data_IF_094656250347
#
_entry.id   IF_094656250347
#
_cell.length_a   1.000
_cell.length_b   1.000
_cell.length_c   1.000
_cell.angle_alpha   90.00
_cell.angle_beta   90.00
_cell.angle_gamma   90.00
#
_symmetry.space_group_name_H-M   'P 1'
#
loop_
_entity.id
_entity.type
_entity.pdbx_description
1 polymer ?
#
# COMPACT_ATOMS: atom_id res chain seq x y z
N UNK A 1 -9.89 1.89 -26.76
CA UNK A 1 -9.80 1.82 -25.57
C UNK A 1 -10.46 2.85 -24.48
N UNK A 2 -11.57 2.97 -23.90
CA UNK A 2 -12.49 3.91 -23.10
C UNK A 2 -11.41 4.45 -22.76
N UNK A 3 -11.25 5.94 -22.46
CA UNK A 3 -10.05 6.80 -21.44
C UNK A 3 -10.87 6.72 -19.98
N UNK A 4 -10.51 6.23 -19.21
CA UNK A 4 -11.71 5.83 -18.04
C UNK A 4 -11.34 7.43 -17.19
N UNK A 5 -12.47 7.68 -16.41
CA UNK A 5 -12.08 8.97 -15.92
C UNK A 5 -11.14 9.01 -14.79
N UNK A 6 -10.34 9.68 -14.41
CA UNK A 6 -10.05 9.88 -13.04
C UNK A 6 -10.61 9.49 -12.29
N UNK A 7 -10.14 8.84 -10.84
CA UNK A 7 -11.28 8.43 -9.66
C UNK A 7 -11.24 9.93 -8.62
N UNK A 8 -11.72 10.62 -8.49
CA UNK A 8 -12.20 11.92 -7.98
C UNK A 8 -12.46 11.21 -6.46
N UNK A 9 -10.87 11.19 -5.46
CA UNK A 9 -11.25 10.94 -4.04
C UNK A 9 -11.19 12.19 -2.80
N UNK A 10 -12.14 11.99 -2.39
CA UNK A 10 -12.19 13.01 -0.98
C UNK A 10 -11.15 13.20 -0.66
N UNK A 11 -10.93 14.52 0.06
CA UNK A 11 -9.95 15.40 0.22
C UNK A 11 -9.16 14.44 1.77
N UNK A 12 -9.75 14.34 2.84
CA UNK A 12 -9.73 13.22 3.59
C UNK A 12 -8.56 12.02 3.38
N UNK A 13 -9.19 11.18 2.20
CA UNK A 13 -8.44 10.14 2.00
C UNK A 13 -7.41 10.06 0.19
N UNK A 14 -6.88 11.47 0.43
CA UNK A 14 -5.69 11.72 -0.81
C UNK A 14 -4.60 11.77 0.06
N UNK A 15 -4.14 11.50 1.36
CA UNK A 15 -3.15 11.27 1.97
C UNK A 15 -2.57 9.92 1.73
N UNK A 16 -3.89 9.16 1.70
CA UNK A 16 -3.75 7.03 1.73
C UNK A 16 -2.89 6.95 0.42
N UNK A 17 -4.42 7.48 -0.46
CA UNK A 17 -3.84 7.30 -1.58
C UNK A 17 -2.36 8.03 -2.18
N UNK A 18 -2.13 8.83 -2.20
CA UNK A 18 -0.47 9.20 -2.04
C UNK A 18 0.11 8.34 -1.56
N UNK A 19 0.05 7.87 -0.53
CA UNK A 19 1.26 6.58 -0.11
C UNK A 19 0.90 5.50 -0.98
N UNK A 20 -0.69 4.91 -1.26
CA UNK A 20 -0.42 3.85 -2.67
C UNK A 20 0.33 4.25 -3.45
N UNK A 21 0.79 5.61 -4.07
CA UNK A 21 1.61 5.77 -4.96
C UNK A 21 2.97 5.06 -4.92
N UNK A 22 3.86 5.04 -3.48
CA UNK A 22 4.77 4.48 -3.08
C UNK A 22 5.00 3.35 -2.97
N UNK A 23 3.46 2.72 -2.70
CA UNK A 23 3.41 1.32 -2.65
C UNK A 23 3.52 0.31 -4.30
N UNK A 24 3.15 1.28 -5.21
CA UNK A 24 3.10 1.16 -6.39
C UNK A 24 4.56 1.03 -6.77
N UNK A 25 5.29 1.96 -6.78
CA UNK A 25 6.58 2.50 -6.93
C UNK A 25 7.43 1.62 -6.71
N UNK A 26 7.12 0.98 -5.15
CA UNK A 26 8.09 0.03 -4.49
C UNK A 26 8.19 -0.88 -5.61
N UNK A 27 6.77 -1.41 -6.03
CA UNK A 27 6.51 -3.20 -6.59
C UNK A 27 7.06 -3.07 -7.98
N UNK A 28 7.01 -1.69 -8.60
CA UNK A 28 7.70 -1.32 -9.87
C UNK A 28 9.01 -1.64 -9.57
N UNK A 29 9.89 -1.03 -8.86
CA UNK A 29 11.31 -0.72 -8.15
C UNK A 29 11.65 -2.49 -8.10
N UNK A 30 10.70 -3.42 -7.73
CA UNK A 30 11.35 -4.78 -7.52
C UNK A 30 11.68 -5.29 -8.53
N UNK A 31 10.40 -4.87 -9.57
CA UNK A 31 10.56 -5.62 -10.96
C UNK A 31 11.66 -4.85 -12.01
N UNK A 32 11.98 -3.85 -11.33
CA UNK A 32 13.44 -3.38 -11.98
C UNK A 32 14.69 -4.02 -11.54
N UNK A 33 14.50 -4.35 -10.27
CA UNK A 33 15.84 -5.16 -9.66
C UNK A 33 15.66 -6.55 -10.25
N UNK A 34 14.67 -6.95 -10.36
CA UNK A 34 14.94 -8.60 -11.07
C UNK A 34 15.49 -8.52 -12.38
N UNK A 35 14.89 -7.24 -13.32
CA UNK A 35 15.33 -7.30 -14.43
C UNK A 35 16.76 -6.95 -14.86
N UNK A 36 17.25 -6.57 -13.36
CA UNK A 36 18.94 -5.86 -13.53
C UNK A 36 19.63 -6.95 -13.12
N UNK A 37 19.29 -8.52 -12.77
CA UNK A 37 19.64 -9.32 -11.81
C UNK A 37 20.19 -8.77 -10.40
N UNK A 38 19.76 -7.72 -9.98
CA UNK A 38 19.87 -7.56 -8.61
C UNK A 38 20.02 -8.58 -7.59
N UNK A 39 21.14 -9.01 -6.64
CA UNK A 39 20.99 -9.91 -5.78
C UNK A 39 19.80 -9.77 -4.58
N UNK A 40 19.16 -10.95 -4.59
CA UNK A 40 17.89 -11.05 -3.75
C UNK A 40 18.10 -10.27 -2.41
N UNK A 41 19.29 -10.42 -1.66
CA UNK A 41 19.67 -10.17 -0.40
C UNK A 41 19.54 -8.48 -0.59
N UNK A 42 19.97 -8.19 -1.64
CA UNK A 42 19.73 -6.45 -2.08
C UNK A 42 18.35 -6.27 -2.17
N UNK A 43 17.55 -6.62 -2.80
CA UNK A 43 15.94 -6.51 -2.63
C UNK A 43 15.35 -6.53 -1.68
N UNK A 44 16.02 -7.73 -0.78
CA UNK A 44 14.79 -8.07 0.51
C UNK A 44 15.62 -6.59 2.07
N UNK A 45 16.90 -6.67 1.83
CA UNK A 45 17.08 -5.49 2.38
C UNK A 45 15.92 -3.93 1.94
N UNK A 46 15.84 -3.74 1.06
CA UNK A 46 14.94 -2.07 0.33
C UNK A 46 13.80 -2.72 0.53
N UNK A 47 13.54 -4.28 0.98
CA UNK A 47 11.63 -4.73 1.21
C UNK A 47 11.71 -4.57 2.65
N UNK A 48 12.83 -4.69 3.43
CA UNK A 48 12.56 -4.51 5.23
C UNK A 48 12.21 -3.26 5.65
N UNK A 49 13.57 -2.48 4.53
CA UNK A 49 13.07 -0.86 5.03
C UNK A 49 11.53 -0.62 4.28
N UNK A 50 11.47 -0.72 3.54
CA UNK A 50 9.98 -0.09 3.25
C UNK A 50 8.52 -0.66 3.91
N UNK A 51 8.96 -1.92 4.41
CA UNK A 51 7.85 -2.45 5.10
C UNK A 51 7.83 -1.34 6.26
N UNK A 52 9.09 -1.42 7.29
CA UNK A 52 8.86 -0.70 8.56
C UNK A 52 8.14 0.74 8.65
N UNK A 53 8.77 1.46 7.28
CA UNK A 53 8.62 3.06 7.02
C UNK A 53 7.47 3.16 6.02
N UNK A 54 6.49 2.52 5.49
CA UNK A 54 5.79 2.34 4.81
C UNK A 54 4.68 1.83 4.73
N UNK A 55 4.99 0.31 4.26
CA UNK A 55 3.74 -0.47 4.63
C UNK A 55 2.91 -0.29 5.88
N UNK A 56 4.03 -0.91 6.92
CA UNK A 56 3.11 -1.00 8.28
C UNK A 56 2.49 0.18 8.61
N UNK A 57 3.38 1.32 9.02
CA UNK A 57 2.17 2.41 9.67
C UNK A 57 1.02 2.41 8.54
N UNK A 58 0.87 2.48 6.95
CA UNK A 58 0.21 3.04 6.57
C UNK A 58 -1.29 1.72 6.71
N UNK A 59 -1.04 0.46 6.81
CA UNK A 59 -1.82 -0.59 7.33
C UNK A 59 -2.48 -0.38 8.54
N UNK A 60 -1.86 -0.26 9.52
CA UNK A 60 -2.21 0.32 10.78
C UNK A 60 -3.21 1.72 10.72
N UNK A 61 -3.15 2.40 10.33
CA UNK A 61 -3.76 3.51 9.96
C UNK A 61 -5.15 3.07 9.26
N UNK A 62 -5.23 2.12 7.86
CA UNK A 62 -6.45 2.05 7.90
C UNK A 62 -7.10 1.01 8.00
N UNK A 63 -6.51 -0.20 8.92
CA UNK A 63 -6.96 -0.78 9.84
C UNK A 63 -8.32 0.09 10.93
N UNK A 64 -7.35 0.89 11.13
CA UNK A 64 -7.95 1.72 12.70
C UNK A 64 -9.04 2.81 12.41
N UNK A 65 -9.06 3.15 11.07
CA UNK A 65 -9.57 4.50 11.02
C UNK A 65 -9.83 4.83 9.54
N UNK A 66 -9.89 3.74 8.44
CA UNK A 66 -10.60 4.20 7.28
C UNK A 66 -11.95 2.82 7.38
N UNK A 67 -11.18 1.38 7.75
CA UNK A 67 -11.67 0.45 7.50
C UNK A 67 -13.18 0.08 8.80
N UNK A 68 -12.93 0.71 9.84
CA UNK A 68 -14.09 1.02 10.79
C UNK A 68 -15.25 2.15 10.00
N UNK A 69 -15.22 2.54 9.16
CA UNK A 69 -16.24 3.30 8.62
C UNK A 69 -17.29 2.53 7.85
N UNK A 70 -16.99 1.19 7.44
CA UNK A 70 -17.44 0.14 7.14
C UNK A 70 -18.00 -0.80 8.03
N UNK A 71 -18.52 -1.28 8.22
CA UNK A 71 -19.43 -2.76 9.31
C UNK A 71 -18.49 -4.07 9.09
N UNK A 72 -17.82 -4.50 10.68
CA UNK A 72 -17.08 -4.98 10.61
C UNK A 72 -17.01 -6.26 9.78
N UNK A 73 -18.71 -6.71 9.68
CA UNK A 73 -18.80 -7.77 8.48
C UNK A 73 -18.90 -7.48 7.22
N UNK A 74 -18.04 -6.70 6.90
CA UNK A 74 -18.25 -6.17 5.03
C UNK A 74 -17.56 -7.26 4.72
N UNK A 75 -17.69 -7.82 3.60
CA UNK A 75 -16.95 -8.77 2.78
C UNK A 75 -15.98 -8.04 2.23
N UNK A 76 -15.80 -6.56 2.03
CA UNK A 76 -14.44 -5.82 1.25
C UNK A 76 -13.37 -5.82 2.41
N UNK A 77 -14.00 -5.73 4.14
CA UNK A 77 -13.07 -5.19 5.08
C UNK A 77 -12.42 -6.56 5.28
N UNK A 78 -13.04 -7.77 5.69
CA UNK A 78 -12.56 -9.09 5.05
C UNK A 78 -11.24 -9.56 4.61
N UNK A 79 -11.40 -9.15 2.94
CA UNK A 79 -10.68 -8.91 2.40
C UNK A 79 -9.81 -8.22 2.42
N UNK A 80 -9.66 -6.67 2.83
CA UNK A 80 -8.59 -6.24 2.61
C UNK A 80 -7.24 -6.84 4.13
N UNK A 81 -8.08 -6.68 5.09
CA UNK A 81 -7.44 -7.73 6.15
C UNK A 81 -6.59 -9.23 5.76
N UNK A 82 -7.07 -9.69 5.00
CA UNK A 82 -6.67 -10.84 4.61
C UNK A 82 -5.68 -10.72 3.96
N UNK A 83 -5.75 -9.91 2.52
CA UNK A 83 -4.49 -9.18 1.66
C UNK A 83 -3.42 -8.58 3.17
N UNK A 84 -3.67 -7.25 3.76
CA UNK A 84 -2.91 -7.04 4.50
C UNK A 84 -2.28 -8.29 4.96
N UNK A 85 -2.63 -9.20 6.18
CA UNK A 85 -2.08 -10.30 6.46
C UNK A 85 -0.62 -11.34 5.27
N UNK A 86 -1.62 -11.32 4.36
CA UNK A 86 -0.28 -12.22 3.23
C UNK A 86 0.18 -11.34 2.88
N UNK A 87 0.46 -10.25 2.84
CA UNK A 87 1.49 -8.86 2.42
C UNK A 87 2.19 -8.93 3.41
N UNK A 88 2.11 -9.19 4.53
CA UNK A 88 2.96 -8.67 5.83
C UNK A 88 3.74 -10.08 5.80
N UNK A 89 3.00 -11.11 5.56
CA UNK A 89 3.94 -12.60 5.67
C UNK A 89 5.41 -12.70 4.42
N UNK A 90 4.89 -12.28 3.27
CA UNK A 90 5.53 -12.20 1.94
C UNK A 90 7.03 -10.94 2.37
N UNK A 91 6.08 -9.96 3.02
CA UNK A 91 7.62 -9.17 3.19
C UNK A 91 8.58 -9.92 4.53
N UNK A 92 7.72 -10.79 5.41
CA UNK A 92 8.84 -11.44 6.60
C UNK A 92 9.34 -12.77 6.43
N UNK A 93 9.32 -13.01 4.86
CA UNK A 93 9.40 -14.54 4.11
C UNK A 93 11.13 -14.24 3.78
N UNK A 94 12.21 -15.20 4.58
CA UNK A 94 13.38 -15.27 4.36
C UNK A 94 13.94 -16.74 3.74
N UNK A 95 13.32 -17.80 3.51
CA UNK A 95 13.94 -19.02 3.02
C UNK A 95 14.01 -18.35 1.60
N UNK A 96 13.14 -18.13 0.83
CA UNK A 96 13.14 -17.86 -0.84
C UNK A 96 12.90 -16.50 -1.05
N UNK A 97 13.94 -15.77 -1.05
CA UNK A 97 13.59 -14.41 -1.22
C UNK A 97 12.94 -14.28 -2.22
N UNK A 98 13.70 -14.38 -3.43
CA UNK A 98 13.28 -14.58 -5.09
C UNK A 98 11.72 -14.37 -5.27
N UNK A 99 11.53 -15.90 -4.65
CA UNK A 99 9.90 -16.15 -4.65
C UNK A 99 9.17 -15.11 -3.75
N UNK A 100 9.43 -15.08 -2.74
CA UNK A 100 8.42 -13.73 -1.75
C UNK A 100 8.00 -12.55 -2.60
N UNK A 101 9.47 -11.92 -2.76
CA UNK A 101 9.66 -10.79 -3.29
C UNK A 101 8.88 -11.12 -4.85
N UNK A 102 8.57 -11.58 -5.45
CA UNK A 102 8.23 -11.82 -6.93
C UNK A 102 7.05 -12.19 -6.56
N UNK A 103 6.14 -12.41 -5.23
CA UNK A 103 4.76 -12.51 -5.34
C UNK A 103 4.31 -11.43 -4.75
N UNK A 104 5.32 -10.36 -3.90
CA UNK A 104 4.85 -9.28 -2.85
C UNK A 104 4.87 -7.92 -4.16
N UNK A 105 5.26 -8.05 -5.10
CA UNK A 105 5.09 -6.84 -5.75
C UNK A 105 4.04 -7.28 -6.50
N UNK A 106 3.66 -8.68 -7.00
CA UNK A 106 1.95 -8.59 -7.76
C UNK A 106 1.12 -8.21 -7.03
N UNK A 107 1.31 -8.89 -5.06
CA UNK A 107 0.45 -9.50 -4.24
C UNK A 107 -0.27 -7.38 -3.86
N UNK A 108 1.05 -6.77 -3.66
CA UNK A 108 0.94 -5.58 -3.23
C UNK A 108 -0.08 -4.75 -4.34
N UNK A 109 0.36 -4.55 -5.83
CA UNK A 109 0.27 -3.47 -6.53
C UNK A 109 -1.44 -4.00 -6.70
N UNK A 110 -1.75 -4.98 -6.68
CA UNK A 110 -3.52 -5.75 -7.01
C UNK A 110 -3.84 -5.42 -5.73
N UNK A 111 -3.89 -5.80 -4.86
CA UNK A 111 -4.14 -5.11 -2.96
C UNK A 111 -4.30 -3.68 -3.11
N UNK A 112 -3.47 -2.66 -3.96
CA UNK A 112 -3.29 -1.09 -3.82
C UNK A 112 -4.79 -0.80 -4.86
N UNK A 113 -4.99 -1.50 -5.72
CA UNK A 113 -5.68 -1.27 -7.47
C UNK A 113 -7.30 -1.78 -6.41
N UNK A 114 -7.30 -2.64 -5.71
CA UNK A 114 -8.10 -2.87 -5.20
C UNK A 114 -8.76 -1.88 -4.30
N UNK A 115 -8.46 -1.28 -3.76
CA UNK A 115 -8.16 -0.26 -2.80
C UNK A 115 -9.25 0.95 -3.54
N UNK A 116 -7.97 1.19 -3.87
CA UNK A 116 -8.08 2.64 -4.85
C UNK A 116 -9.54 2.64 -5.81
N UNK A 117 -10.03 1.93 -6.37
CA UNK A 117 -10.89 1.13 -7.66
C UNK A 117 -12.27 0.68 -7.04
N UNK A 118 -12.49 0.02 -5.69
CA UNK A 118 -13.78 -0.38 -5.13
C UNK A 118 -13.36 -0.15 -2.77
N UNK A 119 -12.92 -0.29 -2.45
CA UNK A 119 -12.77 -0.34 -1.11
C UNK A 119 -12.62 1.27 -1.04
N UNK A 120 -11.99 2.05 -1.14
CA UNK A 120 -11.96 3.37 -0.73
C UNK A 120 -13.15 4.46 -1.90
N UNK A 121 -13.93 3.78 -2.37
CA UNK A 121 -14.85 4.28 -3.55
C UNK A 121 -16.20 3.91 -2.08
N UNK A 122 -16.30 2.82 -1.97
CA UNK A 122 -17.42 2.18 -1.19
C UNK A 122 -17.50 2.92 0.35
N UNK A 123 -15.97 3.36 0.67
CA UNK A 123 -16.02 3.94 2.09
C UNK A 123 -16.35 5.50 1.88
N UNK A 124 -16.00 6.60 0.77
CA UNK A 124 -16.48 7.57 0.45
C UNK A 124 -18.10 7.77 0.60
N UNK A 125 -18.92 7.06 -0.21
CA UNK A 125 -20.02 7.14 -0.45
C UNK A 125 -21.26 6.31 0.98
N UNK A 126 -20.25 6.36 2.15
CA UNK A 126 -21.00 5.77 3.24
C UNK A 126 -20.52 6.47 4.20
N UNK A 127 -19.37 6.98 4.55
CA UNK A 127 -18.54 8.02 5.04
C UNK A 127 -19.17 9.32 5.66
N UNK A 128 -19.63 9.27 6.62
CA UNK A 128 -20.32 10.61 7.49
C UNK A 128 -18.88 11.91 7.67
N UNK A 129 -19.34 12.96 7.57
CA UNK A 129 -18.66 14.08 7.74
C UNK A 129 -17.45 14.08 9.32
N UNK A 130 -17.78 13.73 9.84
CA UNK A 130 -16.85 13.26 11.57
C UNK A 130 -16.56 12.06 11.25
N UNK A 131 -16.38 11.46 10.10
CA UNK A 131 -15.44 10.21 9.86
C UNK A 131 -14.26 10.44 9.06
N UNK A 132 -14.36 11.58 8.01
CA UNK A 132 -13.91 11.84 7.17
C UNK A 132 -12.86 12.78 7.52
N UNK A 133 -13.17 14.01 8.85
CA UNK A 133 -12.50 14.59 9.60
C UNK A 133 -11.58 14.26 10.04
N UNK A 134 -11.96 12.70 10.80
CA UNK A 134 -11.01 11.84 12.04
C UNK A 134 -10.10 11.88 10.77
N UNK A 135 -10.47 11.33 9.68
CA UNK A 135 -9.46 10.38 8.58
C UNK A 135 -8.59 11.78 8.40
N UNK A 136 -8.79 12.87 8.17
CA UNK A 136 -8.05 13.67 7.56
C UNK A 136 -6.82 14.84 8.89
N UNK A 137 -7.47 14.18 10.24
CA UNK A 137 -7.08 14.74 11.28
C UNK A 137 -5.43 13.93 11.58
N UNK A 138 -5.58 12.98 11.31
CA UNK A 138 -4.72 11.65 12.08
C UNK A 138 -3.24 11.55 10.03
N UNK A 139 -3.61 11.88 9.32
CA UNK A 139 -2.76 12.25 8.00
C UNK A 139 -2.50 13.56 8.13
N UNK A 140 -2.55 13.95 8.37
CA UNK A 140 -1.91 15.50 8.44
C UNK A 140 -0.37 15.87 8.20
N UNK A 141 0.08 15.37 7.35
CA UNK A 141 1.13 15.56 6.62
C UNK A 141 2.52 15.61 7.73
N UNK A 142 2.90 14.52 7.55
CA UNK A 142 4.80 14.42 7.84
C UNK A 142 5.42 14.37 6.29
N UNK A 143 6.03 15.51 6.52
CA UNK A 143 6.54 16.29 5.20
C UNK A 143 8.24 16.00 4.74
N UNK A 144 8.99 15.16 6.39
CA UNK A 144 9.86 14.21 6.17
C UNK A 144 9.81 13.00 5.64
N UNK A 145 10.49 12.33 4.71
CA UNK A 145 9.93 11.43 4.45
C UNK A 145 11.40 10.40 3.86
N UNK A 146 11.62 9.66 4.97
CA UNK A 146 12.94 8.99 4.95
C UNK A 146 13.08 7.92 3.24
N UNK A 147 14.28 8.67 2.85
CA UNK A 147 14.92 8.23 1.37
C UNK A 147 15.64 6.49 1.82
N UNK A 148 15.44 6.26 0.49
CA UNK A 148 16.26 4.72 0.77
C UNK A 148 17.50 4.80 -0.04
N UNK A 149 18.77 4.52 0.77
CA UNK A 149 19.98 4.86 0.53
C UNK A 149 20.96 4.54 -0.97
N UNK A 150 20.47 3.07 -0.70
CA UNK A 150 20.44 2.29 -1.86
C UNK A 150 19.94 2.21 -3.04
N UNK A 151 19.72 3.08 -4.22
CA UNK A 151 19.14 3.26 -5.21
C UNK A 151 19.42 2.51 -6.74
N UNK A 152 19.17 0.95 -6.06
CA UNK A 152 19.47 -0.16 -6.86
C UNK A 152 18.93 -0.31 -8.19
N UNK A 153 17.71 0.11 -8.34
CA UNK A 153 16.54 0.64 -9.50
C UNK A 153 17.28 1.26 -10.58
N UNK A 154 18.44 2.30 -10.59
CA UNK A 154 18.41 4.07 -11.04
C UNK A 154 19.60 3.10 -11.94
N UNK A 155 20.10 3.59 -13.10
CA UNK A 155 20.73 3.36 -14.11
C UNK A 155 22.45 3.07 -13.69
#
# INVERSE_FOLDING_TARGET
MEKKKPIKRHRALQPLSRQHHFGLLFSWKLRKGFSKNIDPERLQKYASWFFEKEIKPHFEAEEKYVFTVLKEDNKLIHRALKEHRRIENLFKENENPEKSLSQLEEELDAHIRFEERILFNEIQKVATASQLEKISEIHSENLSRPEYPDPFWEN
#
